data_IF_703702559759
#
_entry.id   IF_703702559759
#
_cell.length_a   1.000
_cell.length_b   1.000
_cell.length_c   1.000
_cell.angle_alpha   90.00
_cell.angle_beta   90.00
_cell.angle_gamma   90.00
#
_symmetry.space_group_name_H-M   'P 1'
#
loop_
_entity.id
_entity.type
_entity.pdbx_description
1 polymer ?
#
# COMPACT_ATOMS: atom_id res chain seq x y z
N UNK A 1 -6.18 6.45 4.71
CA UNK A 1 -4.44 6.43 5.03
C UNK A 1 -4.26 7.71 4.42
N UNK A 2 -3.41 8.52 4.63
CA UNK A 2 -2.63 9.26 3.54
C UNK A 2 -1.46 9.24 3.09
N UNK A 3 -0.71 9.69 1.93
CA UNK A 3 0.52 9.39 2.12
C UNK A 3 0.90 10.86 1.69
N UNK A 4 2.29 11.17 1.41
CA UNK A 4 3.20 12.07 1.49
C UNK A 4 3.08 12.84 -0.37
N UNK A 5 3.44 12.07 -0.78
CA UNK A 5 2.57 12.55 -2.29
C UNK A 5 1.71 11.33 -3.34
N UNK A 6 1.52 11.68 -3.96
CA UNK A 6 0.70 11.18 -5.21
C UNK A 6 1.63 9.90 -5.18
N UNK A 7 1.33 8.49 -5.55
CA UNK A 7 2.20 7.34 -6.09
C UNK A 7 2.16 7.51 -7.64
N UNK A 8 3.67 7.58 -8.29
CA UNK A 8 3.58 7.71 -9.76
C UNK A 8 2.75 6.17 -10.47
N UNK A 9 2.46 6.46 -11.59
CA UNK A 9 2.45 5.63 -12.52
C UNK A 9 3.38 4.03 -12.19
N UNK A 10 4.84 4.23 -12.34
CA UNK A 10 5.84 3.52 -11.93
C UNK A 10 5.15 2.65 -10.87
N UNK A 11 5.24 3.24 -9.69
CA UNK A 11 5.10 2.92 -8.26
C UNK A 11 3.91 1.61 -8.17
N UNK A 12 2.76 2.59 -9.22
CA UNK A 12 1.60 1.96 -8.95
C UNK A 12 1.88 0.47 -9.74
N UNK A 13 2.68 -0.25 -10.98
CA UNK A 13 2.69 -1.04 -11.27
C UNK A 13 3.57 -1.80 -10.69
N UNK A 14 4.31 -1.68 -9.44
CA UNK A 14 5.36 -2.59 -8.84
C UNK A 14 4.50 -3.00 -7.82
N UNK A 15 3.26 -2.08 -7.42
CA UNK A 15 2.40 -2.43 -6.22
C UNK A 15 1.75 -3.84 -6.21
N UNK A 16 1.40 -3.52 -7.74
CA UNK A 16 0.13 -4.54 -8.73
C UNK A 16 1.29 -5.65 -8.90
N UNK A 17 1.95 -5.24 -9.11
CA UNK A 17 2.84 -6.90 -9.60
C UNK A 17 3.53 -7.29 -8.39
N UNK A 18 3.50 -7.00 -7.13
CA UNK A 18 3.78 -7.46 -6.17
C UNK A 18 2.51 -8.18 -4.97
N UNK A 19 1.64 -8.28 -5.55
CA UNK A 19 0.25 -8.83 -4.90
C UNK A 19 0.37 -10.07 -5.55
N UNK A 20 1.19 -10.60 -6.72
CA UNK A 20 1.01 -12.15 -6.65
C UNK A 20 2.12 -12.81 -6.21
N UNK A 21 2.68 -12.32 -5.13
CA UNK A 21 3.98 -12.86 -4.21
C UNK A 21 3.48 -12.85 -3.14
N UNK A 22 2.20 -12.28 -2.76
CA UNK A 22 1.38 -12.51 -1.29
C UNK A 22 0.53 -13.54 -0.83
N UNK A 23 0.83 -14.00 0.33
CA UNK A 23 -0.04 -15.03 1.42
C UNK A 23 -1.63 -14.19 0.86
N UNK A 24 -2.73 -15.32 0.58
CA UNK A 24 -3.67 -14.94 0.76
C UNK A 24 -4.20 -14.45 1.47
N UNK A 25 -4.03 -13.95 2.88
CA UNK A 25 -4.27 -13.47 3.86
C UNK A 25 -4.51 -11.65 3.53
N UNK A 26 -2.72 -11.42 2.70
CA UNK A 26 -2.44 -10.48 2.78
C UNK A 26 -2.95 -9.63 1.32
N UNK A 27 -2.80 -10.65 0.27
CA UNK A 27 -3.32 -10.72 -0.35
C UNK A 27 -5.12 -10.16 -0.82
N UNK A 28 -6.29 -11.17 0.43
CA UNK A 28 -7.11 -10.47 0.37
C UNK A 28 -7.35 -8.74 1.41
N UNK A 29 -6.24 -8.82 2.32
CA UNK A 29 -6.00 -7.53 2.75
C UNK A 29 -5.93 -6.46 1.26
N UNK A 30 -5.00 -6.60 0.50
CA UNK A 30 -4.55 -5.65 -0.14
C UNK A 30 -5.81 -5.16 -0.85
N UNK A 31 -6.29 -6.45 -1.60
CA UNK A 31 -7.72 -5.89 -2.54
C UNK A 31 -8.87 -5.11 -2.05
N UNK A 32 -8.49 -4.66 -0.69
CA UNK A 32 -9.61 -3.85 0.38
C UNK A 32 -9.21 -2.39 -0.22
N UNK A 33 -8.03 -1.90 -0.26
CA UNK A 33 -7.53 -0.46 -0.39
C UNK A 33 -7.24 0.33 -1.50
N UNK A 34 -8.03 0.87 -1.59
CA UNK A 34 -8.28 2.03 -2.90
C UNK A 34 -7.81 3.25 -2.84
N UNK A 35 -6.76 3.33 -3.87
CA UNK A 35 -5.90 4.53 -4.25
C UNK A 35 -6.41 5.55 -4.47
N UNK A 36 -6.95 6.71 -4.24
CA UNK A 36 -7.21 8.13 -4.57
C UNK A 36 -6.04 9.20 -4.45
N UNK A 37 -5.49 9.49 -5.66
CA UNK A 37 -4.42 10.66 -5.45
C UNK A 37 -3.33 10.25 -4.70
N UNK A 38 -3.27 10.72 -3.57
CA UNK A 38 -2.83 10.55 -2.13
C UNK A 38 -3.15 10.24 -0.92
N UNK A 39 -4.27 9.34 -1.18
CA UNK A 39 -4.77 9.09 -0.42
C UNK A 39 -5.35 7.51 -0.58
N UNK A 40 -5.21 6.43 0.62
CA UNK A 40 -5.64 5.24 0.50
C UNK A 40 -6.95 5.18 1.55
N UNK A 41 -8.36 4.73 0.44
CA UNK A 41 -9.48 4.24 1.38
C UNK A 41 -9.42 2.50 1.84
N UNK A 42 -9.72 2.31 2.72
CA UNK A 42 -9.94 0.80 2.51
C UNK A 42 -11.64 0.78 4.03
N UNK A 43 -12.34 -0.28 3.97
CA UNK A 43 -13.25 -0.59 4.91
C UNK A 43 -12.88 -1.42 5.59
N UNK A 44 -13.00 -1.23 6.78
CA UNK A 44 -12.57 -2.00 7.80
C UNK A 44 -13.71 -1.87 8.95
N UNK A 45 -13.79 -3.41 9.97
CA UNK A 45 -14.20 -2.92 11.13
C UNK A 45 -13.12 -2.68 12.30
N UNK A 46 -13.49 -2.33 13.23
CA UNK A 46 -13.11 -1.18 14.27
C UNK A 46 -11.89 -2.65 15.05
N UNK A 47 -11.66 -4.36 14.62
CA UNK A 47 -10.83 -4.70 15.00
C UNK A 47 -9.63 -4.78 13.74
N UNK A 48 -10.18 -4.47 12.90
CA UNK A 48 -9.18 -4.59 11.54
C UNK A 48 -8.70 -3.56 11.18
N UNK A 49 -8.83 -2.42 11.34
CA UNK A 49 -7.79 -1.48 11.52
C UNK A 49 -6.68 -1.34 11.30
N UNK A 50 -5.98 -1.69 12.40
CA UNK A 50 -4.97 -1.74 12.82
C UNK A 50 -4.08 -2.99 11.97
N UNK A 51 -4.86 -4.08 11.67
CA UNK A 51 -3.90 -5.19 11.03
C UNK A 51 -3.71 -4.60 9.65
N UNK A 52 -4.71 -3.83 9.23
CA UNK A 52 -4.94 -3.45 7.50
C UNK A 52 -4.14 -2.65 7.19
N UNK A 53 -3.96 -1.59 8.16
CA UNK A 53 -2.73 -0.61 7.93
C UNK A 53 -0.89 -0.93 7.87
N UNK A 54 -1.26 -1.79 9.02
CA UNK A 54 0.20 -2.71 9.51
C UNK A 54 0.28 -3.24 7.44
N UNK A 55 -0.34 -4.17 6.87
CA UNK A 55 -0.07 -4.79 5.87
C UNK A 55 0.33 -3.54 4.78
N UNK A 56 -0.61 -2.68 4.90
CA UNK A 56 -0.47 -1.36 3.73
C UNK A 56 0.97 -0.61 3.82
N UNK A 57 1.43 -0.33 5.13
CA UNK A 57 2.55 -0.09 5.36
C UNK A 57 3.55 -0.74 5.09
N UNK A 58 3.65 -2.05 5.15
CA UNK A 58 5.04 -3.26 4.58
C UNK A 58 4.58 -3.21 3.10
N UNK A 59 3.48 -3.24 2.21
CA UNK A 59 3.59 -2.91 1.21
C UNK A 59 4.09 -2.34 0.63
N UNK A 60 3.99 -0.66 1.16
CA UNK A 60 4.48 0.51 0.52
C UNK A 60 5.88 0.72 0.67
N UNK A 61 6.31 0.08 1.69
CA UNK A 61 7.46 -0.35 1.72
C UNK A 61 8.40 -1.08 1.26
N UNK A 62 7.91 -2.49 0.64
CA UNK A 62 8.62 -3.29 -0.43
C UNK A 62 8.89 -2.22 -1.44
N UNK A 63 7.16 -1.62 -1.84
CA UNK A 63 7.42 -1.33 -3.06
C UNK A 63 8.81 0.02 -3.17
N UNK A 64 8.55 0.61 -2.19
CA UNK A 64 9.98 1.60 -2.30
C UNK A 64 11.46 1.16 -2.43
N UNK A 65 11.47 0.09 -1.71
CA UNK A 65 12.41 -0.71 -1.61
C UNK A 65 12.90 -1.37 -2.89
N UNK A 66 12.22 -1.88 -3.71
CA UNK A 66 12.29 -2.19 -5.46
C UNK A 66 12.58 -0.61 -6.12
N UNK A 67 12.07 0.42 -5.88
CA UNK A 67 12.19 1.56 -6.54
C UNK A 67 13.35 2.19 -6.29
N UNK A 68 14.37 1.15 -5.51
CA UNK A 68 15.35 2.41 -4.95
C UNK A 68 16.19 3.51 -5.82
N UNK A 69 15.86 4.79 -5.28
CA UNK A 69 16.35 6.24 -5.97
C UNK A 69 15.67 7.21 -5.77
N UNK A 70 14.91 6.94 -4.41
CA UNK A 70 14.20 8.44 -3.78
C UNK A 70 12.92 9.12 -4.21
N UNK A 71 12.50 8.46 -4.81
CA UNK A 71 10.88 8.13 -5.77
C UNK A 71 9.99 7.07 -4.76
N UNK A 72 10.20 7.08 -3.87
CA UNK A 72 9.09 6.40 -2.70
C UNK A 72 8.00 7.32 -2.20
N UNK A 73 6.77 6.76 -1.86
CA UNK A 73 5.80 7.43 -0.86
C UNK A 73 6.33 6.72 0.15
N UNK A 74 5.48 7.58 1.12
CA UNK A 74 5.70 7.49 2.68
C UNK A 74 3.81 7.84 3.34
N UNK A 75 3.31 6.60 3.90
CA UNK A 75 2.47 7.22 4.51
C UNK A 75 2.54 8.00 5.71
N UNK A 76 1.76 9.36 5.82
CA UNK A 76 1.23 9.85 6.60
C UNK A 76 0.89 9.84 8.13
N UNK A 77 1.19 10.36 9.50
CA UNK A 77 0.83 9.91 10.51
C UNK A 77 -0.61 10.45 10.81
#
# INVERSE_FOLDING_TARGET
MRLDSEPSPEWMRAYRAGILGLTREDRDAVLRFEFQADSVRFAANDGEVGRLRRVLERRVEAVNSILSGGRGVSPTA
#
